data_IF_599571984095
#
_entry.id   IF_599571984095
#
_cell.length_a   1.000
_cell.length_b   1.000
_cell.length_c   1.000
_cell.angle_alpha   90.00
_cell.angle_beta   90.00
_cell.angle_gamma   90.00
#
_symmetry.space_group_name_H-M   'P 1'
#
loop_
_entity.id
_entity.type
_entity.pdbx_description
1 polymer ?
#
# COMPACT_ATOMS: atom_id res chain seq x y z
N UNK A 1 -38.91 -57.42 10.48
CA UNK A 1 -39.43 -56.24 9.34
C UNK A 1 -39.61 -55.35 10.37
N UNK A 2 -39.15 -53.96 10.47
CA UNK A 2 -37.45 -53.85 9.95
C UNK A 2 -37.34 -52.34 9.76
N UNK A 3 -36.14 -51.72 10.29
CA UNK A 3 -35.37 -50.97 9.92
C UNK A 3 -35.91 -49.34 11.37
N UNK A 4 -34.99 -48.96 11.34
CA UNK A 4 -34.85 -47.93 11.86
C UNK A 4 -34.51 -46.54 11.23
N UNK A 5 -34.44 -45.29 11.89
CA UNK A 5 -34.26 -44.25 10.67
C UNK A 5 -34.36 -42.90 11.70
N UNK A 6 -33.29 -42.42 12.44
CA UNK A 6 -32.89 -41.38 13.15
C UNK A 6 -32.59 -40.52 11.99
N UNK A 7 -32.99 -39.39 11.63
CA UNK A 7 -32.82 -38.01 10.72
C UNK A 7 -32.59 -37.07 11.75
N UNK A 8 -31.35 -37.02 12.21
CA UNK A 8 -31.07 -35.77 12.60
C UNK A 8 -30.75 -35.01 11.86
N UNK A 9 -31.21 -33.47 11.74
CA UNK A 9 -31.01 -33.00 10.19
C UNK A 9 -29.68 -31.88 11.03
N UNK A 10 -28.59 -32.33 10.11
CA UNK A 10 -27.62 -31.53 9.94
C UNK A 10 -27.25 -29.73 10.03
N UNK A 11 -26.91 -29.15 10.34
CA UNK A 11 -25.89 -28.03 10.45
C UNK A 11 -26.55 -27.08 8.94
N UNK A 12 -27.06 -26.04 8.43
CA UNK A 12 -26.20 -25.38 7.86
C UNK A 12 -26.05 -24.00 8.43
N UNK A 13 -25.18 -23.84 9.40
CA UNK A 13 -24.43 -22.55 9.48
C UNK A 13 -24.09 -21.77 8.11
N UNK A 14 -24.76 -21.07 7.87
CA UNK A 14 -24.62 -20.02 6.61
C UNK A 14 -23.70 -19.37 6.90
N UNK A 15 -22.58 -19.92 6.56
CA UNK A 15 -21.40 -18.94 6.50
C UNK A 15 -21.51 -17.97 5.30
N UNK A 16 -21.86 -16.71 6.00
CA UNK A 16 -21.78 -15.59 4.90
C UNK A 16 -20.74 -15.71 3.68
N UNK A 17 -21.33 -15.64 2.72
CA UNK A 17 -20.29 -15.76 1.35
C UNK A 17 -20.07 -14.12 1.39
N UNK A 18 -19.15 -13.40 1.96
CA UNK A 18 -18.57 -12.49 1.33
C UNK A 18 -18.01 -12.43 -0.32
N UNK A 19 -19.34 -12.18 -0.58
CA UNK A 19 -18.62 -11.56 -2.24
C UNK A 19 -17.56 -11.05 -2.31
N UNK A 20 -16.36 -11.45 -2.48
CA UNK A 20 -15.03 -11.43 -2.82
C UNK A 20 -15.60 -10.71 -4.40
N UNK A 21 -15.88 -9.19 -4.79
CA UNK A 21 -16.24 -8.54 -5.80
C UNK A 21 -14.77 -9.05 -6.99
N UNK A 22 -15.51 -8.90 -7.73
CA UNK A 22 -14.34 -9.92 -9.06
C UNK A 22 -13.48 -8.69 -8.91
N UNK A 23 -12.80 -7.55 -8.45
CA UNK A 23 -12.48 -6.72 -8.37
C UNK A 23 -11.33 -6.80 -7.13
N UNK A 24 -11.70 -7.59 -6.28
CA UNK A 24 -10.70 -7.66 -5.40
C UNK A 24 -10.23 -8.78 -5.00
N UNK A 25 -8.96 -9.18 -4.73
CA UNK A 25 -7.97 -10.56 -4.04
C UNK A 25 -7.30 -9.90 -2.76
N UNK A 26 -7.51 -11.34 -2.32
CA UNK A 26 -6.42 -11.42 -0.96
C UNK A 26 -4.92 -12.85 -1.41
N UNK A 27 -4.15 -11.36 -0.66
CA UNK A 27 -2.95 -12.50 -0.73
C UNK A 27 -2.11 -12.31 0.29
N UNK A 28 -1.52 -13.71 0.95
CA UNK A 28 -0.26 -13.10 1.86
C UNK A 28 1.29 -13.16 1.10
N UNK A 29 1.28 -11.97 1.73
CA UNK A 29 2.95 -11.40 1.60
C UNK A 29 3.75 -11.80 2.24
N UNK A 30 5.12 -12.39 2.45
CA UNK A 30 6.18 -12.83 2.98
C UNK A 30 7.17 -11.61 2.85
N UNK A 31 7.58 -11.52 4.27
CA UNK A 31 8.85 -10.53 3.95
C UNK A 31 9.27 -10.04 5.66
N UNK A 32 10.48 -9.85 6.24
CA UNK A 32 11.21 -10.07 7.37
C UNK A 32 10.38 -10.67 8.51
N UNK A 33 10.18 -12.15 8.17
CA UNK A 33 9.42 -13.16 8.50
C UNK A 33 8.06 -12.90 9.71
N UNK A 34 7.67 -11.79 8.60
CA UNK A 34 5.89 -11.62 8.49
C UNK A 34 5.44 -11.95 7.50
N UNK A 35 3.89 -12.80 7.91
CA UNK A 35 2.89 -12.37 6.99
C UNK A 35 2.37 -11.14 6.41
N UNK A 36 1.90 -10.33 5.53
CA UNK A 36 1.33 -9.40 5.56
C UNK A 36 0.28 -9.35 4.14
N UNK A 37 -0.99 -9.10 5.59
CA UNK A 37 -2.36 -9.52 4.69
C UNK A 37 -2.70 -8.01 3.52
N UNK A 38 -2.71 -8.39 2.35
CA UNK A 38 -2.44 -8.05 1.10
C UNK A 38 -3.97 -8.09 0.66
N UNK A 39 -4.66 -6.53 0.42
CA UNK A 39 -5.87 -6.46 0.12
C UNK A 39 -5.19 -5.98 -1.68
N UNK A 40 -5.56 -6.39 -2.72
CA UNK A 40 -5.42 -5.76 -4.09
C UNK A 40 -6.73 -5.40 -4.40
N UNK A 41 -6.84 -4.54 -5.18
CA UNK A 41 -8.07 -4.24 -5.58
C UNK A 41 -8.30 -3.33 -6.62
N UNK A 42 -9.69 -3.13 -7.56
CA UNK A 42 -9.90 -1.80 -8.50
C UNK A 42 -11.09 -1.48 -7.82
N UNK A 43 -11.44 -1.98 -6.92
CA UNK A 43 -13.35 -1.50 -6.47
C UNK A 43 -13.19 -0.68 -5.22
N UNK A 44 -13.30 0.90 -5.27
CA UNK A 44 -13.20 1.78 -4.07
C UNK A 44 -14.18 1.60 -2.68
N UNK A 45 -14.84 0.71 -3.04
CA UNK A 45 -15.90 0.09 -2.24
C UNK A 45 -15.09 -0.42 -1.30
N UNK A 46 -14.41 -1.47 -1.83
CA UNK A 46 -13.28 -2.57 -0.85
C UNK A 46 -11.95 -1.51 -0.45
N UNK A 47 -11.16 -0.30 -1.17
CA UNK A 47 -10.96 0.43 -0.05
C UNK A 47 -11.12 1.29 0.96
N UNK A 48 -12.63 1.86 0.84
CA UNK A 48 -13.47 2.17 2.09
C UNK A 48 -13.33 0.91 2.96
N UNK A 49 -13.84 0.07 2.82
CA UNK A 49 -13.85 -0.60 3.78
C UNK A 49 -12.19 -1.58 4.62
N UNK A 50 -11.61 -1.26 3.52
CA UNK A 50 -10.19 -1.52 4.04
C UNK A 50 -9.75 -0.38 4.88
N UNK A 51 -9.89 0.69 4.62
CA UNK A 51 -9.16 1.87 5.29
C UNK A 51 -10.49 1.94 6.70
N UNK A 52 -11.96 1.69 6.79
CA UNK A 52 -12.13 1.64 7.36
C UNK A 52 -11.68 0.66 8.58
N UNK A 53 -11.60 -0.54 8.01
CA UNK A 53 -10.94 -1.60 8.84
C UNK A 53 -9.55 -1.57 9.82
N UNK A 54 -8.50 -1.13 9.08
CA UNK A 54 -7.58 -0.60 9.28
C UNK A 54 -7.44 0.91 10.62
N UNK A 55 -8.16 1.81 10.27
CA UNK A 55 -8.83 2.67 11.72
C UNK A 55 -9.58 2.24 12.56
N UNK A 56 -10.39 0.94 12.83
CA UNK A 56 -11.49 0.68 13.44
C UNK A 56 -11.96 2.16 13.96
N UNK A 57 -12.25 1.63 15.14
CA UNK A 57 -13.11 2.69 16.34
C UNK A 57 -12.05 4.08 16.38
N UNK A 58 -10.84 3.87 16.00
CA UNK A 58 -10.13 4.41 16.96
C UNK A 58 -9.74 6.42 16.11
N UNK A 59 -9.85 7.23 16.84
CA UNK A 59 -9.15 8.78 16.72
C UNK A 59 -7.65 8.15 16.49
N UNK A 60 -6.87 7.93 16.88
CA UNK A 60 -5.09 7.44 16.95
C UNK A 60 -4.78 7.83 15.96
N UNK A 61 -3.35 7.95 16.52
CA UNK A 61 -2.46 8.70 15.29
C UNK A 61 -1.80 7.29 14.72
N UNK A 62 -1.96 7.47 13.51
CA UNK A 62 -1.59 6.27 12.57
C UNK A 62 -0.05 6.33 12.06
N UNK A 63 0.82 5.38 12.17
CA UNK A 63 2.11 5.60 11.28
C UNK A 63 1.76 4.24 9.73
N UNK A 64 1.83 4.92 8.89
CA UNK A 64 1.12 4.50 7.76
C UNK A 64 2.63 4.37 6.50
N UNK A 65 2.59 2.79 6.14
CA UNK A 65 3.40 3.29 5.33
C UNK A 65 3.14 3.23 4.10
N UNK A 66 3.55 4.16 2.55
CA UNK A 66 2.84 5.22 2.02
C UNK A 66 4.19 4.59 0.51
N UNK A 67 3.90 4.23 -0.75
CA UNK A 67 4.25 4.42 -1.63
C UNK A 67 3.28 4.35 -3.07
N UNK A 68 4.04 4.70 -4.16
CA UNK A 68 2.86 4.65 -5.52
C UNK A 68 3.98 4.10 -7.01
N UNK A 69 3.06 3.60 -7.47
CA UNK A 69 3.54 3.12 -8.92
C UNK A 69 3.19 3.71 -10.12
N UNK A 70 3.95 4.06 -10.56
CA UNK A 70 3.11 4.95 -12.18
C UNK A 70 3.97 4.05 -13.59
N UNK A 71 2.62 4.62 -14.12
CA UNK A 71 3.33 4.32 -15.97
C UNK A 71 3.70 5.35 -16.74
N UNK A 72 3.73 5.07 -18.14
CA UNK A 72 4.05 6.15 -19.19
C UNK A 72 2.80 6.12 -19.93
N UNK A 73 2.05 6.79 -20.16
CA UNK A 73 1.17 7.62 -21.07
C UNK A 73 1.53 8.12 -22.39
N UNK A 74 0.67 7.70 -23.14
CA UNK A 74 1.17 8.88 -24.49
C UNK A 74 0.12 10.13 -23.87
N UNK A 75 0.63 11.19 -24.22
CA UNK A 75 0.06 12.59 -23.91
C UNK A 75 0.51 13.42 -24.99
N UNK A 76 -0.39 13.99 -26.31
CA UNK A 76 0.21 14.61 -27.06
C UNK A 76 0.12 16.21 -26.43
N UNK A 77 -0.43 16.43 -25.37
CA UNK A 77 -0.11 17.81 -25.18
C UNK A 77 1.30 17.96 -24.42
N UNK A 78 1.94 16.98 -23.82
CA UNK A 78 3.49 17.23 -23.29
C UNK A 78 4.22 17.08 -24.26
N UNK A 79 5.55 18.15 -23.87
CA UNK A 79 6.61 17.65 -24.34
C UNK A 79 7.30 16.69 -25.21
N UNK A 80 7.19 15.94 -24.86
CA UNK A 80 7.93 14.16 -24.56
C UNK A 80 7.09 13.44 -25.67
N UNK A 81 5.56 13.80 -25.65
CA UNK A 81 4.54 12.95 -26.31
C UNK A 81 4.15 11.89 -25.51
N UNK A 82 4.46 12.24 -23.87
CA UNK A 82 4.09 11.06 -22.85
C UNK A 82 4.36 11.90 -21.71
N UNK A 83 3.44 11.22 -20.69
CA UNK A 83 3.65 11.74 -19.42
C UNK A 83 3.36 9.81 -18.34
N UNK A 84 3.81 10.33 -17.18
CA UNK A 84 3.86 9.71 -16.36
C UNK A 84 2.27 9.31 -15.59
N UNK A 85 2.06 9.09 -15.12
CA UNK A 85 0.95 9.03 -14.22
C UNK A 85 0.90 7.83 -13.10
N UNK A 86 0.42 8.11 -11.53
CA UNK A 86 0.18 6.98 -10.68
C UNK A 86 -0.89 6.48 -11.47
N UNK A 87 -0.53 5.19 -10.87
CA UNK A 87 -1.24 3.52 -11.65
C UNK A 87 -2.00 2.78 -10.42
N UNK A 88 -0.97 2.70 -9.57
CA UNK A 88 -1.00 1.94 -8.08
C UNK A 88 -0.68 2.84 -6.82
N UNK A 89 -1.45 2.95 -6.04
CA UNK A 89 -1.30 3.46 -4.28
C UNK A 89 -1.39 1.87 -3.41
N UNK A 90 -0.18 2.30 -2.88
CA UNK A 90 -0.42 1.12 -1.56
C UNK A 90 -0.38 1.88 -0.25
N UNK A 91 -0.93 1.62 0.44
CA UNK A 91 -0.90 1.67 2.00
C UNK A 91 -0.93 0.22 3.18
N UNK A 92 0.21 0.52 3.69
CA UNK A 92 0.69 -0.54 5.03
C UNK A 92 0.12 0.33 6.44
N UNK A 93 -0.68 -0.55 6.88
CA UNK A 93 -0.86 -0.14 8.48
C UNK A 93 -0.68 -1.79 9.30
N UNK A 94 0.06 -1.30 10.41
CA UNK A 94 0.47 -2.64 10.72
C UNK A 94 0.94 -4.03 9.89
N UNK A 95 0.28 -5.04 9.69
CA UNK A 95 0.87 -6.21 9.05
C UNK A 95 -0.24 -6.16 7.52
N UNK A 96 -0.91 -5.15 7.28
CA UNK A 96 -2.14 -4.98 6.52
C UNK A 96 -2.20 -4.31 5.63
N UNK A 97 -1.84 -4.88 4.32
CA UNK A 97 -1.42 -3.87 2.99
C UNK A 97 -2.61 -3.62 2.17
N UNK A 98 -2.98 -2.22 1.44
CA UNK A 98 -3.64 -2.43 0.70
C UNK A 98 -2.93 -2.30 -0.64
N UNK A 99 -3.02 -2.44 -2.36
CA UNK A 99 -2.66 -2.70 -3.15
C UNK A 99 -3.57 -1.98 -4.16
N UNK A 100 -3.86 -0.60 -4.61
CA UNK A 100 -4.58 -0.42 -5.14
C UNK A 100 -4.80 0.29 -6.46
N UNK A 101 -5.02 -0.57 -7.31
CA UNK A 101 -4.89 -0.02 -8.84
C UNK A 101 -5.77 0.96 -9.23
N UNK A 102 -5.39 1.96 -8.52
CA UNK A 102 -6.18 2.95 -8.95
C UNK A 102 -6.38 3.85 -10.37
N UNK A 103 -5.60 3.19 -11.11
CA UNK A 103 -6.01 3.72 -12.95
C UNK A 103 -6.95 2.51 -13.30
N UNK A 104 -7.35 1.72 -12.57
CA UNK A 104 -8.86 0.72 -13.39
C UNK A 104 -9.91 1.15 -11.86
N UNK A 105 -9.78 2.42 -11.19
CA UNK A 105 -10.49 2.18 -10.78
C UNK A 105 -12.32 2.66 -10.87
N UNK A 106 -13.60 2.16 -10.32
CA UNK A 106 -14.46 2.35 -10.72
C UNK A 106 -15.01 3.70 -10.77
N UNK A 107 -14.43 4.43 -9.48
CA UNK A 107 -14.97 5.75 -9.49
C UNK A 107 -13.77 6.24 -8.84
N UNK A 108 -14.36 8.15 -8.33
CA UNK A 108 -13.12 8.53 -7.70
C UNK A 108 -13.32 7.88 -5.90
N UNK A 109 -11.70 7.65 -5.19
CA UNK A 109 -11.90 7.20 -4.13
C UNK A 109 -11.28 8.60 -2.99
N UNK A 110 -12.72 8.89 -2.63
CA UNK A 110 -13.20 9.67 -1.95
C UNK A 110 -12.49 9.71 -0.22
N UNK A 111 -13.18 8.24 0.20
CA UNK A 111 -12.35 8.40 1.24
C UNK A 111 -10.98 8.33 1.24
N UNK A 112 -10.12 7.50 0.33
CA UNK A 112 -8.89 7.29 0.20
C UNK A 112 -8.10 9.03 0.16
N UNK A 113 -8.49 9.86 -0.42
CA UNK A 113 -8.56 11.51 -0.28
C UNK A 113 -8.43 12.16 0.70
N UNK A 114 -9.33 11.79 1.23
CA UNK A 114 -9.89 12.06 3.21
C UNK A 114 -8.98 11.30 3.96
N UNK A 115 -8.42 9.92 3.95
CA UNK A 115 -7.37 9.26 4.31
C UNK A 115 -6.11 10.20 4.59
N UNK A 116 -5.47 9.93 3.30
CA UNK A 116 -4.26 10.82 2.89
C UNK A 116 -4.58 12.27 3.83
N UNK A 117 -5.48 12.76 3.45
CA UNK A 117 -5.36 14.11 4.11
C UNK A 117 -5.31 14.57 5.91
N UNK A 118 -5.41 13.01 6.65
CA UNK A 118 -5.90 13.08 7.87
C UNK A 118 -4.51 13.52 8.52
N UNK A 119 -4.25 14.73 9.00
CA UNK A 119 -3.35 15.47 10.10
C UNK A 119 -2.90 14.47 11.02
N UNK A 120 -3.74 13.33 12.26
CA UNK A 120 -3.39 12.79 12.70
C UNK A 120 -2.77 11.51 12.46
N UNK A 121 -2.55 11.46 11.04
CA UNK A 121 -1.80 10.27 9.88
C UNK A 121 -0.44 10.83 10.15
N UNK A 122 0.58 10.03 9.76
CA UNK A 122 1.96 10.24 9.22
C UNK A 122 2.40 9.15 8.09
N UNK A 123 2.64 9.67 7.05
CA UNK A 123 2.51 9.14 5.95
C UNK A 123 4.39 8.84 5.92
N UNK A 124 4.90 7.68 6.17
CA UNK A 124 5.93 7.47 5.63
C UNK A 124 6.61 6.61 4.67
N UNK A 125 7.65 6.99 3.58
CA UNK A 125 8.13 6.21 2.60
C UNK A 125 9.68 6.98 2.00
N UNK A 126 10.17 6.53 1.48
CA UNK A 126 12.10 6.64 1.11
C UNK A 126 11.16 7.22 -0.66
N UNK A 127 12.11 9.03 -0.28
CA UNK A 127 11.58 9.65 -1.50
C UNK A 127 10.46 10.01 -1.46
N UNK A 128 9.38 9.92 -0.48
CA UNK A 128 7.69 10.12 -0.14
C UNK A 128 7.16 11.58 -0.81
N UNK A 129 8.27 12.62 -0.73
CA UNK A 129 7.85 13.45 -1.39
C UNK A 129 7.64 13.49 -2.83
N UNK A 130 7.91 12.28 -3.65
CA UNK A 130 7.80 12.41 -5.31
C UNK A 130 6.45 11.59 -5.86
N UNK A 131 5.99 10.54 -4.37
CA UNK A 131 4.66 10.17 -4.31
C UNK A 131 3.28 11.58 -4.31
N UNK A 132 3.51 12.03 -3.16
CA UNK A 132 2.70 13.43 -2.39
C UNK A 132 2.60 14.11 -3.95
N UNK A 133 3.92 14.44 -4.84
CA UNK A 133 3.64 15.16 -5.74
C UNK A 133 2.83 14.60 -6.83
N UNK A 134 3.18 13.13 -7.24
CA UNK A 134 2.11 12.87 -8.12
C UNK A 134 1.10 12.28 -7.70
N UNK A 135 0.59 12.37 -6.59
CA UNK A 135 -0.71 11.98 -5.97
C UNK A 135 -1.83 14.08 -6.08
N UNK A 136 -1.31 14.41 -5.87
CA UNK A 136 -1.38 16.66 -5.96
C UNK A 136 -1.78 16.41 -7.47
N UNK A 137 -1.16 15.75 -8.15
CA UNK A 137 -0.74 16.10 -9.71
C UNK A 137 -2.28 15.20 -10.18
N UNK A 138 -2.23 13.92 -10.06
CA UNK A 138 -2.76 13.23 -10.87
C UNK A 138 -4.55 12.72 -10.14
N UNK A 139 -4.60 13.46 -9.04
CA UNK A 139 -5.71 13.41 -8.56
C UNK A 139 -6.19 14.30 -7.37
N UNK A 140 -5.48 15.31 -6.90
CA UNK A 140 -5.14 16.31 -6.42
C UNK A 140 -6.09 15.35 -5.10
N UNK A 141 -4.85 14.69 -4.77
CA UNK A 141 -5.15 13.77 -3.36
C UNK A 141 -3.70 14.47 -2.64
N UNK A 142 -3.87 15.26 -1.27
CA UNK A 142 -2.99 16.06 -0.44
C UNK A 142 -2.99 15.25 0.60
N UNK A 143 -1.45 15.10 0.95
CA UNK A 143 -1.09 14.05 1.66
C UNK A 143 -0.64 14.57 2.93
N UNK A 144 -1.25 14.78 4.27
CA UNK A 144 -1.12 15.81 5.24
C UNK A 144 0.15 16.04 6.07
N UNK A 145 0.82 14.62 6.13
CA UNK A 145 2.38 14.58 7.43
C UNK A 145 3.00 13.89 6.73
N UNK A 146 3.48 13.96 5.58
CA UNK A 146 4.38 12.96 4.64
C UNK A 146 6.04 13.00 5.77
N UNK A 147 6.75 11.85 5.47
CA UNK A 147 7.85 11.76 6.07
C UNK A 147 8.91 10.81 5.68
N UNK A 148 9.48 11.52 4.97
CA UNK A 148 10.71 11.10 4.07
C UNK A 148 11.56 10.59 4.77
N UNK A 149 11.69 8.91 4.87
CA UNK A 149 12.53 8.16 5.39
C UNK A 149 14.34 8.51 5.36
N UNK A 150 14.46 9.44 3.88
CA UNK A 150 15.78 9.07 2.99
C UNK A 150 16.79 10.38 4.22
N UNK A 151 16.18 11.48 4.59
CA UNK A 151 17.10 12.33 5.24
C UNK A 151 17.38 12.00 6.79
N UNK A 152 16.63 10.67 7.30
CA UNK A 152 17.12 10.31 8.68
C UNK A 152 18.23 8.93 8.24
N UNK A 153 17.68 8.70 7.32
CA UNK A 153 18.87 7.40 6.71
C UNK A 153 20.22 7.85 6.42
N UNK A 154 20.17 9.53 6.09
CA UNK A 154 21.41 9.98 5.99
C UNK A 154 22.15 10.40 7.17
N UNK A 155 21.43 10.87 8.13
CA UNK A 155 21.97 11.06 9.41
C UNK A 155 22.76 9.68 10.22
N UNK A 156 21.63 8.54 10.10
CA UNK A 156 22.42 7.18 10.63
C UNK A 156 23.43 6.68 10.16
N UNK A 157 23.68 7.45 8.80
CA UNK A 157 25.21 7.00 7.94
C UNK A 157 24.76 6.08 6.97
N UNK A 158 23.90 5.65 6.46
CA UNK A 158 23.36 4.76 5.13
C UNK A 158 23.53 5.61 3.87
N UNK A 159 23.98 7.19 3.89
CA UNK A 159 24.31 7.52 2.57
C UNK A 159 24.62 8.83 2.82
N UNK A 160 24.47 9.86 1.89
CA UNK A 160 24.79 11.51 1.87
C UNK A 160 24.24 12.29 1.27
N UNK A 161 23.57 13.43 1.55
CA UNK A 161 22.48 14.30 0.86
C UNK A 161 23.03 14.24 -0.42
N UNK A 162 23.83 14.31 -1.46
CA UNK A 162 24.11 14.13 -2.65
C UNK A 162 23.64 12.60 -2.99
N UNK A 163 23.85 11.50 -2.48
CA UNK A 163 23.27 10.12 -2.36
C UNK A 163 22.50 10.15 -1.27
N UNK A 164 21.48 9.95 -1.59
CA UNK A 164 20.17 9.15 -0.47
C UNK A 164 20.33 8.12 -0.47
N UNK A 165 20.00 7.12 0.60
CA UNK A 165 20.06 5.93 0.49
C UNK A 165 18.83 5.62 0.11
N UNK A 166 18.30 4.53 -0.66
CA UNK A 166 17.23 3.70 -1.29
C UNK A 166 16.63 3.17 0.06
N UNK A 167 15.07 2.84 -0.16
CA UNK A 167 15.02 1.94 0.69
C UNK A 167 15.45 0.60 0.92
N UNK A 168 15.64 0.02 -0.17
CA UNK A 168 16.56 -1.49 -0.28
C UNK A 168 17.91 -1.38 0.73
N UNK A 169 18.59 -0.17 1.25
CA UNK A 169 19.32 0.18 1.30
C UNK A 169 19.00 0.12 2.85
N UNK A 170 18.51 0.89 3.16
CA UNK A 170 17.72 0.96 4.50
C UNK A 170 17.01 0.03 5.22
N UNK A 171 16.18 -0.66 4.58
CA UNK A 171 15.86 -1.95 5.18
C UNK A 171 17.73 -3.01 5.81
N UNK A 172 18.18 -3.05 4.51
CA UNK A 172 19.46 -3.89 4.59
C UNK A 172 20.47 -3.57 5.83
N UNK A 173 19.69 -2.10 6.54
CA UNK A 173 20.90 -1.19 7.09
C UNK A 173 20.11 -1.43 8.48
N UNK A 174 19.19 -1.31 8.17
CA UNK A 174 18.20 -1.49 9.71
C UNK A 174 17.78 -2.83 10.62
N UNK A 175 17.62 -3.53 9.12
CA UNK A 175 16.18 -4.34 9.77
C UNK A 175 17.06 -5.72 9.75
N UNK A 176 18.01 -5.71 8.49
CA UNK A 176 19.24 -6.84 8.45
C UNK A 176 18.02 -7.91 7.51
N UNK A 177 17.86 -7.42 6.73
CA UNK A 177 16.66 -7.96 5.43
C UNK A 177 17.14 -7.67 4.39
N UNK A 178 16.91 -9.12 3.74
CA UNK A 178 17.16 -8.78 2.01
C UNK A 178 15.61 -8.12 1.36
N UNK A 179 15.93 -7.23 0.29
CA UNK A 179 14.60 -6.58 -0.35
C UNK A 179 15.11 -6.66 -1.81
N UNK A 180 14.05 -8.15 -2.58
CA UNK A 180 13.99 -7.77 -4.13
C UNK A 180 13.39 -6.64 -4.19
N UNK A 181 14.50 -6.30 -5.58
CA UNK A 181 13.59 -5.14 -6.55
C UNK A 181 13.66 -5.65 -7.98
N UNK A 182 12.95 -6.00 -8.65
CA UNK A 182 12.90 -6.69 -9.90
C UNK A 182 12.57 -5.03 -10.46
N UNK A 183 13.39 -4.56 -11.25
CA UNK A 183 13.58 -3.79 -12.20
C UNK A 183 12.00 -3.50 -13.16
N UNK A 184 12.39 -5.22 -13.72
CA UNK A 184 11.63 -5.37 -15.54
C UNK A 184 10.16 -4.56 -14.77
N UNK A 185 9.50 -4.56 -13.40
CA UNK A 185 7.99 -4.88 -13.48
C UNK A 185 7.63 -2.96 -13.90
N UNK A 186 8.50 -1.98 -13.53
CA UNK A 186 8.45 -0.39 -14.07
C UNK A 186 7.38 -0.35 -14.77
N UNK A 187 7.66 -1.07 -16.63
CA UNK A 187 6.88 -0.62 -17.78
C UNK A 187 5.35 -1.15 -17.77
N UNK A 188 5.11 -2.71 -16.62
CA UNK A 188 3.65 -2.92 -16.87
C UNK A 188 2.92 -3.28 -15.25
N UNK A 189 3.13 -1.72 -15.09
CA UNK A 189 2.27 -1.52 -13.54
C UNK A 189 0.70 -1.20 -13.98
N UNK A 190 0.96 -0.56 -15.59
CA UNK A 190 -1.20 -0.50 -15.76
C UNK A 190 -1.66 -1.59 -16.06
N UNK A 191 -0.93 -2.80 -16.21
CA UNK A 191 -2.08 -3.98 -16.17
C UNK A 191 -3.03 -4.30 -15.75
N UNK A 192 -4.34 -5.01 -16.54
CA UNK A 192 -5.33 -5.40 -16.17
C UNK A 192 -5.72 -6.04 -14.71
N UNK A 193 -4.64 -6.93 -14.52
CA UNK A 193 -4.27 -8.08 -13.29
C UNK A 193 -2.70 -8.03 -13.04
N UNK A 194 -2.50 -7.20 -11.59
CA UNK A 194 -1.28 -7.29 -11.16
C UNK A 194 -0.95 -8.82 -11.00
N UNK A 195 0.44 -9.34 -11.55
CA UNK A 195 1.08 -10.52 -11.13
C UNK A 195 1.48 -10.96 -9.27
N UNK A 196 2.05 -11.83 -8.88
CA UNK A 196 1.68 -12.08 -7.91
C UNK A 196 3.76 -11.06 -7.51
N UNK A 197 4.74 -11.24 -8.52
CA UNK A 197 5.32 -10.37 -8.71
C UNK A 197 5.65 -8.66 -8.24
N UNK A 198 4.04 -8.31 -8.97
CA UNK A 198 3.89 -6.72 -8.67
C UNK A 198 3.69 -6.82 -7.86
N UNK A 199 2.38 -7.67 -6.89
CA UNK A 199 1.57 -7.90 -5.46
C UNK A 199 2.83 -7.82 -4.49
N UNK A 200 3.69 -8.86 -4.54
CA UNK A 200 4.63 -8.58 -3.53
C UNK A 200 5.95 -7.30 -3.85
N UNK A 201 6.19 -6.61 -4.83
CA UNK A 201 6.61 -5.80 -4.64
C UNK A 201 6.14 -4.86 -3.78
N UNK A 202 4.70 -4.60 -4.08
CA UNK A 202 4.09 -3.45 -3.91
C UNK A 202 3.69 -3.61 -2.50
N UNK A 203 3.50 -4.68 -2.15
CA UNK A 203 2.89 -4.61 -0.65
C UNK A 203 4.39 -4.94 -0.18
N UNK A 204 5.73 -4.95 -0.42
CA UNK A 204 6.81 -5.12 0.53
C UNK A 204 7.56 -3.58 0.58
N UNK A 205 7.27 -2.73 -0.65
CA UNK A 205 7.83 -1.35 -0.75
C UNK A 205 6.94 -0.39 0.52
N UNK A 206 5.61 -0.77 0.26
CA UNK A 206 4.53 -0.14 2.17
C UNK A 206 5.16 -0.62 3.14
N UNK A 207 5.32 -2.21 3.49
CA UNK A 207 5.68 -2.42 4.82
C UNK A 207 6.86 -2.12 4.80
N UNK A 208 7.86 -2.28 4.53
CA UNK A 208 9.42 -2.18 4.56
C UNK A 208 9.35 -0.29 4.99
N UNK A 209 8.99 0.13 4.21
CA UNK A 209 8.81 2.05 4.76
C UNK A 209 8.06 2.06 5.99
N UNK A 210 7.11 1.24 6.46
CA UNK A 210 6.91 1.59 7.70
C UNK A 210 8.02 0.66 8.89
N UNK A 211 8.52 -0.01 8.43
CA UNK A 211 9.27 -0.54 9.37
C UNK A 211 10.73 -0.27 9.54
N UNK A 212 10.62 0.74 8.12
CA UNK A 212 12.12 1.35 8.38
C UNK A 212 11.56 2.38 9.50
N UNK A 213 10.43 3.14 9.38
CA UNK A 213 10.06 4.45 9.78
C UNK A 213 10.06 3.88 11.86
N UNK A 214 9.47 2.50 11.68
CA UNK A 214 9.74 1.75 13.22
C UNK A 214 11.03 1.79 13.69
N UNK A 215 11.75 1.26 13.12
CA UNK A 215 13.40 1.03 13.61
C UNK A 215 14.00 2.45 13.46
N UNK A 216 13.75 3.44 12.93
CA UNK A 216 14.05 4.64 12.81
C UNK A 216 13.53 5.61 14.15
N UNK A 217 12.37 4.76 14.62
CA UNK A 217 11.86 5.59 16.07
C UNK A 217 10.93 6.90 15.81
N UNK A 218 10.74 6.60 14.54
CA UNK A 218 9.75 8.07 13.92
C UNK A 218 8.47 7.81 14.89
N UNK A 219 8.15 8.70 15.21
CA UNK A 219 6.90 9.14 16.77
C UNK A 219 5.84 10.03 16.14
N UNK A 220 4.55 9.53 16.16
CA UNK A 220 3.32 10.26 16.26
C UNK A 220 3.27 11.11 16.68
N UNK A 221 2.90 12.72 16.31
CA UNK A 221 3.04 13.47 17.63
C UNK A 221 1.14 13.51 17.92
N UNK A 222 0.85 13.03 18.95
CA UNK A 222 0.00 13.65 19.79
C UNK A 222 0.08 14.98 20.51
N UNK A 223 -1.03 15.89 19.26
CA UNK A 223 -1.58 17.28 19.74
C UNK A 223 -2.16 17.59 20.90
#
# INVERSE_FOLDING_TARGET
MDMAGTNQDDTTNIATINHLDAATTKHDVFFNNKTIETTVTKSVAAVERFIKEVRGDHREHLLVGLDTEWHKIRDLHSRSGYRYVTVVVQICVKNRCLVFQIYHADHMPWVLKQFLGCRHCKFVGADVQQDVTMLAKDFCFAVANPFDLQPTGVRLGYGTEERKPSLKLLVQGLLKVDMDKDTELHETWAREELTLKHINYAAIDAIASLDVANAMGVKLHVD
#
